data_IF_307494515873
#
_entry.id   IF_307494515873
#
_cell.length_a   1.000
_cell.length_b   1.000
_cell.length_c   1.000
_cell.angle_alpha   90.00
_cell.angle_beta   90.00
_cell.angle_gamma   90.00
#
_symmetry.space_group_name_H-M   'P 1'
#
loop_
_entity.id
_entity.type
_entity.pdbx_description
1 polymer ?
#
# COMPACT_ATOMS: atom_id res chain seq x y z
N UNK A 1 23.22 -23.76 -2.66
CA UNK A 1 22.04 -24.88 -2.79
C UNK A 1 21.55 -25.68 -1.78
N UNK A 2 20.53 -25.38 -1.44
CA UNK A 2 19.71 -26.85 -0.57
C UNK A 2 19.59 -27.99 -1.22
N UNK A 3 19.64 -29.15 -0.56
CA UNK A 3 19.25 -30.14 -1.15
C UNK A 3 18.19 -31.17 -0.96
N UNK A 4 18.23 -30.91 1.00
CA UNK A 4 16.96 -31.63 1.78
C UNK A 4 16.82 -30.75 2.39
N UNK A 5 15.84 -29.93 3.38
CA UNK A 5 15.64 -29.84 4.60
C UNK A 5 14.69 -30.82 5.92
N UNK A 6 15.28 -31.13 6.95
CA UNK A 6 14.07 -31.83 7.71
C UNK A 6 14.40 -30.86 8.68
N UNK A 7 13.05 -30.82 8.79
CA UNK A 7 12.11 -30.00 10.25
C UNK A 7 11.50 -31.28 11.20
N UNK A 8 11.45 -31.12 12.17
CA UNK A 8 11.44 -31.43 13.89
C UNK A 8 11.54 -30.69 14.65
N UNK A 9 10.51 -30.90 15.92
CA UNK A 9 9.94 -30.01 16.51
C UNK A 9 8.90 -30.26 17.21
N UNK A 10 8.17 -29.59 18.00
CA UNK A 10 6.65 -29.70 18.74
C UNK A 10 5.97 -28.46 18.11
N UNK A 11 4.55 -28.32 18.65
CA UNK A 11 3.79 -27.62 18.08
C UNK A 11 4.42 -25.64 19.04
N UNK A 12 5.17 -25.59 19.82
CA UNK A 12 5.85 -24.76 20.18
C UNK A 12 7.13 -24.27 19.94
N UNK A 13 7.59 -25.28 19.25
CA UNK A 13 9.39 -24.59 18.73
C UNK A 13 9.63 -25.77 17.53
N UNK A 14 9.80 -24.95 16.13
CA UNK A 14 10.96 -25.72 15.50
C UNK A 14 12.30 -25.72 15.49
N UNK A 15 12.84 -26.77 14.78
CA UNK A 15 13.98 -27.11 14.58
C UNK A 15 14.41 -27.43 13.03
N UNK A 16 15.25 -26.68 12.53
CA UNK A 16 15.30 -27.14 10.95
C UNK A 16 16.95 -28.04 10.86
N UNK A 17 17.10 -29.11 10.14
CA UNK A 17 18.52 -29.34 9.46
C UNK A 17 18.44 -29.19 8.24
N UNK A 18 19.20 -28.45 7.58
CA UNK A 18 19.16 -28.05 5.79
C UNK A 18 20.58 -28.93 5.74
N UNK A 19 20.67 -29.58 4.45
CA UNK A 19 21.47 -30.35 4.11
C UNK A 19 21.88 -29.41 2.52
N UNK A 20 23.15 -28.86 2.40
CA UNK A 20 23.66 -28.39 1.18
C UNK A 20 24.31 -29.49 0.49
N UNK A 21 23.75 -28.93 -1.02
CA UNK A 21 24.95 -29.71 -2.25
C UNK A 21 25.98 -29.46 -2.38
N UNK A 22 26.62 -28.42 -1.30
CA UNK A 22 28.26 -28.47 -0.85
C UNK A 22 28.71 -29.69 0.04
N UNK A 23 27.89 -30.66 0.65
CA UNK A 23 27.69 -31.25 1.79
C UNK A 23 27.95 -30.98 2.96
N UNK A 24 28.05 -29.72 2.86
CA UNK A 24 27.76 -28.67 4.35
C UNK A 24 26.10 -28.87 5.08
N UNK A 25 25.99 -28.99 6.33
CA UNK A 25 24.96 -28.99 7.50
C UNK A 25 24.87 -28.38 8.12
N UNK A 26 23.69 -27.62 8.04
CA UNK A 26 23.58 -26.54 8.87
C UNK A 26 22.52 -26.76 10.11
N UNK A 27 22.21 -26.60 11.22
CA UNK A 27 21.14 -26.98 12.15
C UNK A 27 20.91 -25.26 12.66
N UNK A 28 19.38 -25.50 13.34
CA UNK A 28 19.30 -24.27 13.48
C UNK A 28 17.96 -24.19 13.75
N UNK A 29 17.35 -23.44 14.69
CA UNK A 29 15.48 -22.72 15.21
C UNK A 29 15.39 -21.11 14.40
N UNK A 30 13.91 -21.39 15.10
CA UNK A 30 13.49 -20.00 14.49
C UNK A 30 14.32 -18.78 14.86
N UNK A 31 15.42 -18.58 15.81
CA UNK A 31 15.86 -17.81 15.85
C UNK A 31 17.00 -17.36 14.60
N UNK A 32 17.86 -18.37 14.31
CA UNK A 32 19.21 -18.15 13.26
C UNK A 32 18.50 -19.26 11.94
N UNK A 33 17.37 -19.39 11.80
CA UNK A 33 17.10 -20.20 10.20
C UNK A 33 15.72 -19.76 9.73
N UNK A 34 15.68 -18.83 8.59
CA UNK A 34 14.00 -18.67 8.36
C UNK A 34 14.08 -19.09 7.35
N UNK A 35 13.02 -20.57 6.59
CA UNK A 35 12.59 -21.16 5.57
C UNK A 35 11.53 -20.14 4.88
N UNK A 36 11.59 -19.72 3.99
CA UNK A 36 10.92 -19.31 2.99
C UNK A 36 10.18 -20.13 2.07
N UNK A 37 9.14 -20.00 1.35
CA UNK A 37 8.02 -20.83 0.91
C UNK A 37 7.86 -19.54 -0.53
N UNK A 38 7.94 -20.22 -1.69
CA UNK A 38 7.79 -19.52 -3.21
C UNK A 38 6.22 -19.94 -3.70
N UNK A 39 5.29 -19.39 -3.76
CA UNK A 39 3.98 -18.83 -4.25
C UNK A 39 4.15 -19.69 -5.52
N UNK A 40 5.21 -19.76 -6.55
CA UNK A 40 5.58 -20.32 -7.72
C UNK A 40 5.48 -21.81 -7.51
N UNK A 41 5.57 -22.45 -6.62
CA UNK A 41 5.34 -23.41 -5.90
C UNK A 41 3.67 -24.31 -6.28
N UNK A 42 2.33 -23.22 -6.13
CA UNK A 42 1.17 -23.38 -6.48
C UNK A 42 0.79 -23.12 -7.85
N UNK A 43 -0.24 -24.29 -8.14
CA UNK A 43 -0.32 -24.65 -9.93
C UNK A 43 -1.05 -23.29 -9.81
N UNK A 44 -2.04 -22.20 -9.40
CA UNK A 44 -2.76 -21.05 -9.98
C UNK A 44 -1.61 -19.47 -9.68
N UNK A 45 -1.10 -19.46 -8.97
CA UNK A 45 0.23 -18.80 -8.85
C UNK A 45 0.91 -18.96 -9.76
N UNK A 46 1.51 -20.17 -10.39
CA UNK A 46 2.19 -20.30 -11.63
C UNK A 46 1.91 -20.20 -12.99
N UNK A 47 0.89 -20.46 -13.01
CA UNK A 47 -0.02 -20.33 -13.92
C UNK A 47 -0.53 -18.83 -14.52
N UNK A 48 -0.77 -17.81 -13.50
CA UNK A 48 -0.69 -16.55 -13.71
C UNK A 48 0.28 -15.48 -13.93
N UNK A 49 1.75 -16.57 -13.48
CA UNK A 49 2.81 -15.87 -13.89
C UNK A 49 3.50 -15.55 -14.77
N UNK A 50 3.51 -16.93 -15.29
CA UNK A 50 3.86 -17.81 -17.04
C UNK A 50 2.93 -16.95 -17.89
N UNK A 51 1.62 -16.53 -17.84
CA UNK A 51 1.00 -15.73 -18.28
C UNK A 51 1.42 -14.30 -18.10
N UNK A 52 1.96 -13.91 -17.52
CA UNK A 52 2.28 -12.36 -17.37
C UNK A 52 3.59 -12.50 -18.17
N UNK A 53 4.85 -13.80 -18.34
CA UNK A 53 6.00 -13.90 -18.81
C UNK A 53 5.68 -13.76 -20.34
N UNK A 54 4.38 -14.56 -20.80
CA UNK A 54 3.90 -14.51 -22.14
C UNK A 54 3.51 -13.27 -23.02
N UNK A 55 2.73 -12.53 -21.88
CA UNK A 55 2.52 -11.04 -21.93
C UNK A 55 3.47 -10.00 -22.49
N UNK A 56 4.36 -10.03 -21.39
CA UNK A 56 5.91 -9.32 -21.19
C UNK A 56 6.81 -9.66 -22.96
N UNK A 57 6.25 -10.97 -23.30
CA UNK A 57 7.31 -11.19 -24.25
C UNK A 57 6.85 -11.13 -25.60
N UNK A 58 5.40 -10.62 -25.96
CA UNK A 58 4.73 -10.47 -26.71
C UNK A 58 5.08 -8.91 -27.01
N UNK A 59 4.91 -8.24 -25.71
CA UNK A 59 4.41 -6.81 -25.79
C UNK A 59 5.87 -5.91 -24.96
N UNK A 60 6.93 -6.24 -25.95
CA UNK A 60 8.23 -5.69 -25.38
C UNK A 60 7.97 -3.53 -24.82
N UNK A 61 7.28 -3.33 -23.58
CA UNK A 61 7.51 -2.26 -22.96
C UNK A 61 9.40 -1.50 -22.45
N UNK A 62 9.96 -1.14 -23.61
CA UNK A 62 11.25 -0.31 -23.68
C UNK A 62 11.71 -1.64 -24.17
N UNK A 63 13.03 -1.15 -25.03
CA UNK A 63 13.87 -1.82 -25.29
C UNK A 63 15.56 -1.23 -24.67
N UNK A 64 16.20 -2.94 -24.20
CA UNK A 64 17.43 -2.12 -24.06
C UNK A 64 18.63 -1.83 -25.35
N UNK A 65 19.61 -1.85 -24.49
CA UNK A 65 20.87 -1.38 -25.82
C UNK A 65 20.78 -2.88 -26.86
N UNK A 66 20.19 -3.77 -26.52
CA UNK A 66 20.18 -4.59 -27.43
C UNK A 66 19.24 -5.01 -28.22
N UNK A 67 18.42 -4.51 -27.76
CA UNK A 67 16.70 -4.48 -28.83
C UNK A 67 16.03 -5.27 -27.94
N UNK A 68 16.15 -6.30 -27.11
CA UNK A 68 15.22 -7.15 -26.19
C UNK A 68 14.50 -6.06 -25.29
N UNK A 69 13.15 -6.65 -25.01
CA UNK A 69 12.63 -6.42 -24.05
C UNK A 69 12.62 -6.25 -22.85
N UNK A 70 12.78 -5.29 -21.93
CA UNK A 70 13.07 -5.07 -21.07
C UNK A 70 12.40 -6.06 -19.80
N UNK A 71 11.21 -5.91 -19.80
CA UNK A 71 10.05 -6.62 -18.71
C UNK A 71 10.21 -8.42 -19.26
N UNK A 72 10.27 -8.94 -19.92
CA UNK A 72 10.67 -10.12 -20.82
C UNK A 72 12.21 -10.36 -20.16
N UNK A 73 13.13 -9.91 -20.10
CA UNK A 73 14.41 -10.11 -19.06
C UNK A 73 14.47 -10.40 -17.86
N UNK A 74 13.29 -9.18 -17.01
CA UNK A 74 13.13 -9.40 -15.87
C UNK A 74 12.80 -10.93 -15.54
N UNK A 75 11.36 -10.96 -16.25
CA UNK A 75 10.73 -11.89 -15.96
C UNK A 75 10.83 -13.25 -16.22
N UNK A 76 11.95 -13.05 -16.72
CA UNK A 76 12.80 -14.67 -17.22
C UNK A 76 13.98 -14.61 -16.14
N UNK A 77 14.46 -14.04 -15.33
CA UNK A 77 15.63 -14.26 -14.07
C UNK A 77 14.61 -14.21 -12.85
N UNK A 78 12.59 -14.27 -12.94
CA UNK A 78 12.08 -14.26 -11.41
C UNK A 78 12.21 -15.77 -11.25
N UNK A 79 13.00 -16.82 -10.52
CA UNK A 79 12.46 -18.19 -9.70
C UNK A 79 11.89 -18.24 -8.38
N UNK A 80 11.92 -17.62 -7.62
CA UNK A 80 11.21 -17.31 -6.43
C UNK A 80 10.68 -15.97 -6.11
N UNK A 81 9.31 -16.06 -5.27
CA UNK A 81 8.50 -15.04 -5.40
C UNK A 81 8.22 -15.29 -3.64
N UNK A 82 8.26 -14.85 -2.86
CA UNK A 82 8.00 -15.39 -1.44
C UNK A 82 6.46 -14.90 -1.45
N UNK A 83 5.63 -16.05 -0.81
CA UNK A 83 4.65 -16.43 -0.33
C UNK A 83 4.29 -15.16 0.38
N UNK A 84 4.82 -14.56 1.10
CA UNK A 84 4.35 -13.77 1.96
C UNK A 84 4.60 -11.72 1.32
N UNK A 85 4.65 -11.76 -0.21
CA UNK A 85 5.30 -10.84 -0.74
C UNK A 85 3.93 -10.10 -0.96
N UNK A 86 4.02 -8.92 -2.02
CA UNK A 86 3.14 -8.23 -2.78
C UNK A 86 2.53 -8.89 -3.83
N UNK A 87 3.88 -9.15 -4.85
CA UNK A 87 3.87 -10.52 -5.92
C UNK A 87 3.14 -11.58 -5.57
N UNK A 88 2.85 -12.08 -4.79
CA UNK A 88 2.25 -13.27 -4.54
C UNK A 88 0.94 -12.72 -3.88
N UNK A 89 0.29 -11.75 -3.14
CA UNK A 89 -1.08 -11.62 -3.45
C UNK A 89 -1.53 -11.08 -4.96
N UNK A 90 -0.50 -10.47 -5.77
CA UNK A 90 -0.81 -10.06 -7.32
C UNK A 90 -1.45 -11.68 -8.23
N UNK A 91 -0.82 -12.77 -7.41
CA UNK A 91 -0.40 -14.14 -8.43
C UNK A 91 -1.64 -14.37 -7.57
N UNK A 92 -2.08 -14.80 -6.62
CA UNK A 92 -3.22 -15.52 -5.84
C UNK A 92 -3.46 -14.52 -5.03
N UNK A 93 -4.53 -13.72 -5.17
CA UNK A 93 -5.18 -13.18 -4.06
C UNK A 93 -5.75 -13.30 -3.27
N UNK A 94 -7.03 -14.29 -3.03
CA UNK A 94 -7.41 -15.50 -2.62
C UNK A 94 -6.76 -16.11 -1.65
N UNK A 95 -5.24 -16.58 -1.60
CA UNK A 95 -4.65 -17.14 -0.87
C UNK A 95 -3.49 -16.31 -0.35
N UNK A 96 -2.96 -14.94 -1.01
CA UNK A 96 -1.83 -14.55 -0.19
C UNK A 96 -2.26 -12.78 0.23
N UNK A 97 -3.70 -12.25 0.25
CA UNK A 97 -3.93 -11.17 0.54
C UNK A 97 -4.64 -11.32 1.79
N UNK A 98 -3.89 -11.51 2.71
CA UNK A 98 -4.72 -12.02 4.60
C UNK A 98 -5.38 -10.15 5.16
N UNK A 99 -6.70 -10.07 5.67
CA UNK A 99 -6.91 -9.31 6.08
C UNK A 99 -5.70 -8.84 7.59
N UNK A 100 -4.59 -7.66 7.17
CA UNK A 100 -3.92 -7.79 8.77
C UNK A 100 -4.99 -6.88 9.39
N UNK A 101 -5.00 -7.65 10.79
CA UNK A 101 -6.02 -7.06 12.14
C UNK A 101 -4.63 -6.11 12.95
N UNK A 102 -3.80 -5.42 12.65
CA UNK A 102 -3.61 -4.59 13.27
C UNK A 102 -3.92 -3.36 13.09
N UNK A 103 -5.15 -2.82 14.04
CA UNK A 103 -5.83 -1.12 13.56
C UNK A 103 -4.63 -0.24 14.23
N UNK A 104 -4.10 0.20 13.28
CA UNK A 104 -3.40 1.42 13.24
C UNK A 104 -4.42 2.22 12.96
N UNK A 105 -4.27 3.49 13.93
CA UNK A 105 -4.70 4.57 13.71
C UNK A 105 -4.83 4.95 12.53
N UNK A 106 -5.56 5.58 11.63
CA UNK A 106 -5.68 6.18 10.20
C UNK A 106 -6.02 7.71 10.37
N UNK A 107 -5.33 8.55 10.05
CA UNK A 107 -5.86 10.23 9.84
C UNK A 107 -6.33 10.04 8.30
N UNK A 108 -6.75 11.67 8.25
CA UNK A 108 -7.40 12.02 7.00
C UNK A 108 -7.34 13.29 6.90
N UNK A 109 -5.92 13.92 6.98
CA UNK A 109 -5.45 15.36 6.77
C UNK A 109 -5.80 15.88 5.37
N UNK A 110 -6.26 15.44 4.56
CA UNK A 110 -7.08 16.04 3.00
C UNK A 110 -8.41 15.89 3.15
N UNK A 111 -8.80 15.38 4.04
CA UNK A 111 -10.39 15.13 4.09
C UNK A 111 -10.39 13.80 3.30
N UNK A 112 -11.53 13.34 3.90
CA UNK A 112 -12.72 11.62 3.22
C UNK A 112 -13.70 11.79 2.88
N UNK A 113 -14.67 11.20 2.55
CA UNK A 113 -15.91 10.77 2.86
C UNK A 113 -15.87 9.04 2.86
N UNK A 114 -17.21 8.31 3.10
CA UNK A 114 -17.19 7.42 3.52
C UNK A 114 -16.60 6.62 3.02
N UNK A 115 -16.47 6.43 1.32
CA UNK A 115 -15.84 5.46 0.46
C UNK A 115 -14.34 5.39 0.60
N UNK A 116 -13.90 6.70 0.29
CA UNK A 116 -12.55 6.92 0.81
C UNK A 116 -12.20 6.51 2.18
N UNK A 117 -12.66 6.69 2.95
CA UNK A 117 -12.23 6.32 4.36
C UNK A 117 -12.14 4.39 4.18
N UNK A 118 -13.33 4.03 3.88
CA UNK A 118 -13.08 2.39 3.54
C UNK A 118 -11.57 2.28 2.60
N UNK A 119 -11.86 3.16 1.45
CA UNK A 119 -10.30 2.72 0.41
C UNK A 119 -9.31 3.15 1.10
N UNK A 120 -8.96 4.10 2.15
CA UNK A 120 -7.33 4.23 2.98
C UNK A 120 -7.44 3.47 4.06
N UNK A 121 -8.57 3.06 4.69
CA UNK A 121 -8.59 1.78 5.71
C UNK A 121 -8.18 0.17 4.70
N UNK A 122 -8.97 0.30 3.87
CA UNK A 122 -8.21 -1.24 3.24
C UNK A 122 -7.16 -1.61 2.58
N UNK A 123 -6.51 0.14 2.03
CA UNK A 123 -5.22 -0.02 1.64
C UNK A 123 -3.97 0.00 2.60
N UNK A 124 -4.47 -0.03 4.24
CA UNK A 124 -3.46 -0.55 5.12
C UNK A 124 -3.91 -2.24 6.11
N UNK A 125 -5.05 -2.48 5.60
CA UNK A 125 -5.60 -3.88 6.24
C UNK A 125 -4.98 -4.39 5.25
N UNK A 126 -4.61 -4.60 4.13
CA UNK A 126 -4.49 -5.58 3.07
C UNK A 126 -3.16 -5.37 2.36
N UNK A 127 -2.24 -6.28 2.22
CA UNK A 127 -0.95 -6.41 1.35
C UNK A 127 -1.10 -5.12 0.23
N UNK A 128 -2.57 -6.14 -0.61
CA UNK A 128 -2.84 -5.18 -2.39
C UNK A 128 -4.33 -4.97 -2.06
N UNK A 129 -4.79 -3.89 -2.71
CA UNK A 129 -5.98 -3.14 -2.84
C UNK A 129 -6.21 -2.60 -3.94
N UNK A 130 -7.77 -2.61 -4.47
CA UNK A 130 -7.72 -1.90 -5.65
C UNK A 130 -8.54 -1.25 -5.42
N UNK A 131 -8.58 0.11 -6.11
CA UNK A 131 -9.53 1.38 -5.63
C UNK A 131 -9.69 2.01 -7.53
N UNK A 132 -11.21 1.98 -7.05
CA UNK A 132 -11.76 2.03 -8.61
C UNK A 132 -12.45 3.33 -8.39
N UNK A 133 -12.69 3.69 -9.24
CA UNK A 133 -13.65 5.24 -9.32
C UNK A 133 -13.53 6.12 -10.74
N UNK A 134 -15.24 6.62 -11.19
CA UNK A 134 -15.17 7.71 -12.04
C UNK A 134 -13.80 8.83 -12.14
N UNK A 135 -13.70 9.68 -12.39
CA UNK A 135 -13.19 11.28 -12.70
C UNK A 135 -13.74 11.78 -11.55
N UNK A 136 -13.42 12.28 -11.18
CA UNK A 136 -14.17 13.30 -9.96
C UNK A 136 -14.28 12.63 -8.77
N UNK A 137 -14.08 11.61 -8.44
CA UNK A 137 -14.63 10.90 -7.20
C UNK A 137 -13.33 11.07 -6.37
N UNK A 138 -12.20 11.72 -6.64
CA UNK A 138 -11.63 11.97 -5.25
C UNK A 138 -10.27 11.28 -5.06
N UNK A 139 -10.01 10.35 -6.18
CA UNK A 139 -8.88 9.46 -6.21
C UNK A 139 -7.64 9.78 -5.76
N UNK A 140 -7.57 11.36 -6.23
CA UNK A 140 -6.23 12.17 -5.79
C UNK A 140 -5.93 12.31 -4.38
N UNK A 141 -7.15 12.52 -3.81
CA UNK A 141 -7.74 12.71 -2.35
C UNK A 141 -6.83 12.04 -1.31
N UNK A 142 -7.59 10.27 -1.90
CA UNK A 142 -7.18 9.58 -1.11
C UNK A 142 -5.70 8.68 -1.29
N UNK A 143 -5.20 9.04 -2.39
CA UNK A 143 -3.74 8.55 -2.41
C UNK A 143 -3.34 9.33 -1.74
N UNK A 144 -3.38 10.71 -1.55
CA UNK A 144 -2.82 11.90 -0.32
C UNK A 144 -2.67 11.56 0.83
N UNK A 145 -4.01 10.75 1.43
CA UNK A 145 -4.18 10.03 2.73
C UNK A 145 -3.67 8.71 2.98
N UNK A 146 -3.45 8.36 2.18
CA UNK A 146 -2.33 6.81 1.70
C UNK A 146 -0.98 7.34 2.18
N UNK A 147 -0.76 8.16 1.32
CA UNK A 147 0.08 8.89 1.67
C UNK A 147 1.02 9.30 2.92
N UNK A 148 0.08 10.15 3.47
CA UNK A 148 0.17 10.94 5.19
C UNK A 148 0.34 9.82 5.77
N UNK A 149 -0.88 8.77 5.85
CA UNK A 149 -0.36 7.19 6.86
C UNK A 149 0.43 6.71 6.58
N UNK A 150 1.13 6.22 5.01
CA UNK A 150 2.53 5.81 5.10
C UNK A 150 3.88 6.17 5.49
N UNK A 151 3.81 8.19 5.54
CA UNK A 151 4.97 8.56 6.31
C UNK A 151 4.76 8.88 7.64
N UNK A 152 3.46 8.59 8.40
CA UNK A 152 3.29 8.81 9.71
C UNK A 152 3.97 7.60 10.18
N UNK A 153 3.79 6.60 9.50
CA UNK A 153 4.00 4.97 10.44
C UNK A 153 5.88 5.02 9.87
N UNK A 154 6.24 6.08 9.19
CA UNK A 154 7.82 5.70 9.16
C UNK A 154 8.58 4.87 7.98
N UNK A 155 7.21 4.35 6.90
CA UNK A 155 7.42 3.65 5.78
C UNK A 155 7.91 4.73 4.62
N UNK A 156 8.22 4.22 3.49
CA UNK A 156 8.39 5.14 2.36
C UNK A 156 7.45 4.37 1.08
N UNK A 157 7.06 5.11 0.50
CA UNK A 157 5.85 5.04 -0.45
C UNK A 157 6.56 5.36 -1.87
N UNK A 158 6.05 4.85 -3.00
CA UNK A 158 6.39 4.62 -4.79
C UNK A 158 5.38 5.07 -5.22
N UNK A 159 4.77 6.51 -6.14
CA UNK A 159 3.79 6.78 -7.36
C UNK A 159 3.81 6.09 -8.20
N UNK A 160 3.76 5.23 -9.08
CA UNK A 160 4.22 5.45 -10.19
C UNK A 160 2.75 5.46 -11.21
N UNK A 161 2.74 5.83 -12.42
CA UNK A 161 1.84 6.04 -13.10
C UNK A 161 2.62 6.18 -14.80
N UNK A 162 1.59 5.28 -16.10
CA UNK A 162 2.59 5.50 -17.51
C UNK A 162 1.97 6.77 -17.84
N UNK A 163 1.49 7.92 -16.67
CA UNK A 163 1.36 9.57 -17.77
C UNK A 163 2.27 9.97 -16.31
N UNK A 164 3.10 10.75 -17.31
CA UNK A 164 3.70 11.57 -15.80
C UNK A 164 2.86 12.72 -15.08
N UNK A 165 1.62 13.56 -16.29
CA UNK A 165 0.87 14.35 -15.34
C UNK A 165 0.55 13.75 -14.40
N UNK A 166 -0.24 12.49 -14.11
CA UNK A 166 -0.91 11.66 -13.08
C UNK A 166 0.03 12.04 -11.76
N UNK A 167 1.35 11.64 -11.66
CA UNK A 167 2.42 11.64 -10.75
C UNK A 167 2.34 13.15 -10.63
N UNK A 168 2.73 13.91 -11.88
CA UNK A 168 2.99 15.72 -11.15
C UNK A 168 1.56 16.21 -10.34
N UNK A 169 0.65 15.69 -10.80
CA UNK A 169 -0.99 15.82 -9.75
C UNK A 169 -0.53 15.85 -8.24
N UNK A 170 -0.01 14.94 -8.22
CA UNK A 170 0.26 14.12 -6.85
C UNK A 170 1.22 15.15 -6.30
N UNK A 171 2.37 15.61 -6.49
CA UNK A 171 3.68 16.48 -6.37
C UNK A 171 2.74 17.63 -5.86
N UNK A 172 2.02 18.56 -7.38
CA UNK A 172 1.80 19.76 -7.02
C UNK A 172 0.56 20.05 -5.82
N UNK A 173 -0.23 18.86 -5.61
CA UNK A 173 -1.15 18.55 -4.46
C UNK A 173 -0.15 18.44 -3.19
N UNK A 174 1.00 17.92 -3.01
CA UNK A 174 1.56 18.04 -1.70
C UNK A 174 2.35 19.79 -1.40
N UNK A 175 2.91 19.93 -2.66
CA UNK A 175 3.28 21.39 -2.69
C UNK A 175 2.56 22.48 -2.13
N UNK A 176 1.30 22.06 -2.69
CA UNK A 176 0.16 23.35 -2.10
C UNK A 176 -0.18 23.40 -0.38
N UNK A 177 0.28 21.62 -0.48
CA UNK A 177 -0.07 21.48 1.82
C UNK A 177 1.65 21.80 2.47
N UNK A 178 2.75 22.28 1.61
CA UNK A 178 4.21 22.62 2.32
C UNK A 178 4.91 21.46 2.33
N UNK A 179 4.20 20.19 1.87
CA UNK A 179 4.87 19.10 1.98
C UNK A 179 5.85 18.16 0.90
N UNK A 180 6.31 19.44 -0.25
CA UNK A 180 6.91 18.93 -1.33
C UNK A 180 8.51 18.56 -0.98
N UNK A 181 9.17 18.82 0.01
CA UNK A 181 10.68 18.39 0.42
C UNK A 181 10.82 16.82 0.88
N UNK A 182 9.26 15.90 1.11
CA UNK A 182 9.67 14.73 1.18
C UNK A 182 9.22 13.89 -0.05
N UNK A 183 9.17 14.46 -1.21
CA UNK A 183 9.33 13.87 -2.49
C UNK A 183 10.41 13.88 -3.29
N UNK A 184 10.57 12.70 -3.72
CA UNK A 184 11.62 12.72 -4.77
C UNK A 184 10.88 12.74 -6.16
N UNK A 185 11.31 12.81 -7.17
CA UNK A 185 10.62 13.04 -8.74
C UNK A 185 11.68 12.67 -9.70
N UNK A 186 11.50 10.94 -9.81
CA UNK A 186 12.99 10.34 -9.74
C UNK A 186 12.27 9.62 -11.55
N UNK A 187 11.38 10.11 -11.89
CA UNK A 187 10.57 8.92 -13.67
C UNK A 187 11.42 8.95 -14.93
N UNK A 188 12.20 10.13 -14.70
CA UNK A 188 13.23 9.91 -16.13
C UNK A 188 14.55 10.25 -15.33
N UNK A 189 15.59 10.19 -16.37
CA UNK A 189 16.80 10.71 -16.05
C UNK A 189 17.17 12.06 -15.80
N UNK A 190 16.48 12.99 -16.29
CA UNK A 190 16.55 14.53 -16.13
C UNK A 190 16.09 14.90 -15.08
N UNK A 191 15.04 14.36 -14.85
CA UNK A 191 13.78 14.54 -13.56
C UNK A 191 14.92 14.05 -12.40
N UNK A 192 15.27 12.95 -12.08
CA UNK A 192 16.33 12.95 -11.11
C UNK A 192 17.56 13.25 -10.83
N UNK A 193 18.14 13.89 -12.13
CA UNK A 193 19.31 14.79 -12.14
C UNK A 193 19.51 16.00 -11.97
N UNK A 194 17.96 16.50 -11.85
CA UNK A 194 17.57 17.54 -11.67
C UNK A 194 16.94 17.93 -9.78
N UNK A 195 16.71 16.54 -9.62
CA UNK A 195 15.86 16.46 -8.18
C UNK A 195 17.33 16.47 -7.48
N UNK A 196 18.51 15.55 -7.42
CA UNK A 196 19.92 15.80 -6.91
C UNK A 196 20.38 17.38 -7.10
N UNK A 197 19.95 17.98 -8.42
CA UNK A 197 20.87 19.16 -8.09
C UNK A 197 20.14 20.40 -7.17
N UNK A 198 18.88 20.17 -7.05
CA UNK A 198 18.20 21.22 -6.41
C UNK A 198 17.25 20.41 -5.52
N UNK A 199 17.61 19.56 -5.12
CA UNK A 199 16.77 19.03 -3.70
C UNK A 199 16.23 20.02 -2.87
N UNK A 200 15.25 20.26 -2.24
CA UNK A 200 14.56 21.05 -1.58
C UNK A 200 15.49 21.09 -0.36
N UNK A 201 15.52 21.83 0.49
CA UNK A 201 16.02 21.82 2.37
C UNK A 201 14.76 21.40 2.74
N UNK A 202 14.89 20.76 4.17
CA UNK A 202 14.14 20.69 4.86
C UNK A 202 13.89 21.69 5.72
N UNK A 203 12.43 21.87 6.10
CA UNK A 203 11.85 23.61 6.52
C UNK A 203 12.78 23.15 8.20
N UNK A 204 13.19 24.75 8.18
CA UNK A 204 13.89 24.28 9.65
C UNK A 204 13.17 24.15 11.01
N UNK A 205 11.51 24.37 10.30
CA UNK A 205 10.47 24.46 11.65
C UNK A 205 10.11 22.80 11.84
N UNK A 206 10.51 21.79 11.22
CA UNK A 206 10.74 20.57 11.92
C UNK A 206 11.12 20.17 12.78
N UNK A 207 12.53 20.47 13.46
CA UNK A 207 12.73 20.52 14.77
C UNK A 207 11.68 20.77 15.67
N UNK A 208 10.60 21.38 15.40
CA UNK A 208 9.37 22.09 16.44
C UNK A 208 8.63 21.53 16.60
N UNK A 209 8.35 20.61 15.31
CA UNK A 209 6.89 19.80 15.00
C UNK A 209 7.01 18.47 16.40
N UNK A 210 7.92 18.02 16.54
CA UNK A 210 8.11 17.01 17.90
C UNK A 210 6.63 17.24 18.90
N UNK A 211 6.08 16.28 19.52
CA UNK A 211 5.18 16.54 20.07
C UNK A 211 5.84 15.91 21.10
N UNK A 212 5.24 16.37 22.63
CA UNK A 212 5.94 15.60 23.71
C UNK A 212 4.91 14.08 23.78
N UNK A 213 5.50 13.49 24.61
CA UNK A 213 4.97 11.66 24.66
C UNK A 213 3.25 12.03 26.13
N UNK A 214 3.47 12.89 26.66
CA UNK A 214 1.82 13.56 27.11
C UNK A 214 0.82 13.92 25.81
N UNK A 215 1.62 14.93 24.86
CA UNK A 215 0.03 15.76 23.96
C UNK A 215 0.05 14.80 22.95
N UNK A 216 1.15 13.91 22.45
CA UNK A 216 0.78 12.57 21.93
C UNK A 216 0.14 11.53 21.66
N UNK A 217 -0.07 11.17 23.21
CA UNK A 217 -0.83 10.60 23.99
C UNK A 217 -2.62 11.28 23.86
N UNK A 218 -2.64 12.33 24.33
CA UNK A 218 -3.90 13.13 24.44
C UNK A 218 -4.28 13.31 23.21
N UNK A 219 -3.89 13.59 21.55
CA UNK A 219 -4.19 13.71 20.54
C UNK A 219 -4.33 12.47 20.23
N UNK A 220 -3.26 11.43 20.61
CA UNK A 220 -4.08 10.01 20.00
C UNK A 220 -5.94 9.84 20.41
N UNK A 221 -6.27 10.29 21.50
CA UNK A 221 -7.32 9.92 22.62
C UNK A 221 -8.07 11.08 21.85
N UNK A 222 -8.05 12.12 21.29
CA UNK A 222 -9.18 13.02 20.74
C UNK A 222 -9.17 12.43 19.37
N UNK A 223 -8.27 12.04 18.86
CA UNK A 223 -8.31 11.47 17.13
C UNK A 223 -9.29 10.15 17.38
N UNK A 224 -9.10 8.89 17.77
CA UNK A 224 -9.82 7.89 18.64
C UNK A 224 -11.56 8.39 18.51
N UNK A 225 -11.43 9.65 19.19
CA UNK A 225 -13.08 9.79 19.57
C UNK A 225 -13.24 10.97 18.35
N UNK A 226 -12.57 11.45 17.83
CA UNK A 226 -13.10 12.21 16.88
C UNK A 226 -13.79 10.87 15.26
N UNK A 227 -12.55 10.27 15.66
CA UNK A 227 -12.90 9.16 14.31
C UNK A 227 -13.98 8.49 14.26
N UNK A 228 -14.66 7.92 15.95
CA UNK A 228 -15.84 7.10 16.24
C UNK A 228 -16.81 7.96 15.89
N UNK A 229 -16.92 9.20 16.36
CA UNK A 229 -18.28 9.97 16.00
C UNK A 229 -17.97 10.65 14.44
N UNK A 230 -17.13 10.72 13.83
CA UNK A 230 -17.25 10.83 12.00
C UNK A 230 -17.63 9.01 11.53
N UNK A 231 -17.20 7.74 11.92
CA UNK A 231 -17.71 6.47 11.46
C UNK A 231 -19.28 6.87 11.94
N UNK A 232 -20.04 7.27 13.34
CA UNK A 232 -21.48 7.35 13.67
C UNK A 232 -22.22 8.28 12.31
N UNK A 233 -21.27 9.21 12.17
CA UNK A 233 -21.95 9.94 10.80
C UNK A 233 -22.09 9.19 9.63
N UNK A 234 -21.51 8.70 8.89
CA UNK A 234 -21.08 7.91 8.14
C UNK A 234 -22.35 7.30 8.06
N UNK A 235 -22.28 6.24 8.97
CA UNK A 235 -23.18 5.50 9.44
C UNK A 235 -24.90 5.66 9.20
N UNK A 236 -24.91 6.81 9.68
CA UNK A 236 -26.18 7.49 9.47
C UNK A 236 -26.52 7.98 8.56
N UNK A 237 -25.65 8.53 7.72
CA UNK A 237 -25.85 8.84 6.11
C UNK A 237 -26.22 8.09 5.48
N UNK A 238 -25.62 6.51 5.77
CA UNK A 238 -25.78 5.27 4.53
C UNK A 238 -27.08 4.81 5.14
N UNK A 239 -27.32 4.83 6.48
CA UNK A 239 -28.67 4.57 6.52
C UNK A 239 -29.75 5.37 5.89
N UNK A 240 -30.13 6.68 5.93
CA UNK A 240 -30.56 7.93 5.16
C UNK A 240 -30.75 7.45 4.13
N UNK A 241 -29.48 7.37 3.38
CA UNK A 241 -29.45 7.23 1.84
C UNK A 241 -30.68 5.84 1.57
N UNK A 242 -30.12 4.65 2.37
CA UNK A 242 -30.88 3.42 2.16
C UNK A 242 -32.49 3.51 2.39
N UNK A 243 -32.50 4.28 3.17
CA UNK A 243 -34.20 4.45 3.52
C UNK A 243 -34.99 5.22 2.43
N UNK A 244 -34.27 6.16 2.01
CA UNK A 244 -34.85 7.07 1.10
C UNK A 244 -34.48 6.66 -0.06
N UNK A 245 -33.88 6.08 -0.92
CA UNK A 245 -33.66 5.09 -1.94
C UNK A 245 -34.98 3.90 -2.02
N UNK A 246 -35.79 3.90 -0.75
CA UNK A 246 -36.59 2.81 -0.54
C UNK A 246 -37.76 3.22 -0.62
N UNK A 247 -38.06 4.36 -0.19
CA UNK A 247 -38.92 5.31 -0.04
C UNK A 247 -39.13 6.82 -1.33
N UNK A 248 -39.09 6.40 -2.04
CA UNK A 248 -39.29 7.58 -3.56
C UNK A 248 -39.46 9.01 -2.63
N UNK A 249 -38.05 9.79 -2.88
CA UNK A 249 -38.01 10.85 -2.93
C UNK A 249 -38.65 11.62 -1.38
N UNK A 250 -38.69 12.07 -0.32
CA UNK A 250 -39.19 12.83 0.59
C UNK A 250 -38.23 13.74 0.73
N UNK A 251 -38.65 15.09 0.85
CA UNK A 251 -38.20 16.78 0.94
C UNK A 251 -37.51 16.66 2.24
N UNK A 252 -37.96 15.48 3.16
CA UNK A 252 -37.51 15.81 5.10
C UNK A 252 -36.09 15.57 5.28
N UNK A 253 -35.68 15.20 4.12
CA UNK A 253 -34.12 14.42 4.56
C UNK A 253 -33.30 15.42 4.02
N UNK A 254 -33.30 16.32 3.18
CA UNK A 254 -32.35 17.31 2.58
C UNK A 254 -32.76 18.11 4.22
N UNK A 255 -33.07 18.55 4.81
CA UNK A 255 -33.46 19.21 6.01
C UNK A 255 -32.89 19.11 7.35
N UNK A 256 -32.92 17.44 7.27
CA UNK A 256 -31.91 16.93 8.59
C UNK A 256 -30.85 16.88 7.94
N UNK A 257 -30.09 16.81 7.16
CA UNK A 257 -28.29 16.50 6.45
C UNK A 257 -28.22 18.10 6.46
N UNK A 258 -29.00 19.06 6.40
CA UNK A 258 -28.59 20.75 6.60
C UNK A 258 -28.32 20.55 7.80
N UNK A 259 -28.95 20.65 8.86
CA UNK A 259 -29.08 20.74 10.31
C UNK A 259 -27.73 19.91 10.89
N UNK A 260 -26.93 18.93 10.29
CA UNK A 260 -26.53 17.72 10.76
C UNK A 260 -24.61 18.88 10.52
N UNK A 261 -24.39 19.85 9.06
CA UNK A 261 -23.59 20.44 8.98
C UNK A 261 -23.40 21.89 9.65
N UNK A 262 -24.31 22.01 10.35
CA UNK A 262 -23.58 23.11 11.16
C UNK A 262 -23.52 22.84 12.67
#
# INVERSE_FOLDING_TARGET
NVREIWQFGDKAKHYWRVFRTDGFIQDGDETNIRVLTSCLGEQESKDTFTYLKNVAAINPLGKDADNAGILAGIYSKVDFIGDDTAAACYLNPSKHNPKNQRHKVIIYPFGCNASQKRAVTEAFEHQMSVIQGPPGTGKTQTILNILANTVRQGMTALVVSNNNSATANVLEKLEKYGASFIVAPLGSKSNKDAFIANQPPVPAECGSWGLSNADAASKRQELHTTLRQLDRVYALQNACWAATGAAGRSSGVETLLRRLQH
#
